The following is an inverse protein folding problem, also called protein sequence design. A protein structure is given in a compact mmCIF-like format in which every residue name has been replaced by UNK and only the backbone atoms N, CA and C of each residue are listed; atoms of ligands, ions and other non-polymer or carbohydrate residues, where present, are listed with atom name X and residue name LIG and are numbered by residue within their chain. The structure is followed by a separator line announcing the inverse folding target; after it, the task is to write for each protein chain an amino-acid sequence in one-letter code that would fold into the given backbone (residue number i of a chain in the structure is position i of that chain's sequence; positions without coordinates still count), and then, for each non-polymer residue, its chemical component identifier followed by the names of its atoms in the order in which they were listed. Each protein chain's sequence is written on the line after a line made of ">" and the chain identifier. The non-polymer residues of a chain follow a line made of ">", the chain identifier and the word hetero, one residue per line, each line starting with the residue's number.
data_IF_256054697896
#
_entry.id   IF_256054697896
#
_cell.length_a   1.000
_cell.length_b   1.000
_cell.length_c   1.000
_cell.angle_alpha   90.00
_cell.angle_beta   90.00
_cell.angle_gamma   90.00
#
_symmetry.space_group_name_H-M   'P 1'
#
loop_
_entity.id
_entity.type
_entity.pdbx_description
1 polymer ?
#
# COMPACT_ATOMS: atom_id res chain seq x y z
N UNK A 1 -35.10 74.42 6.15
CA UNK A 1 -35.20 73.56 7.29
C UNK A 1 -33.99 72.66 7.38
N UNK A 2 -32.75 72.96 8.01
CA UNK A 2 -31.93 71.97 8.52
C UNK A 2 -32.26 70.55 9.09
N UNK A 3 -32.40 69.52 8.62
CA UNK A 3 -32.40 68.28 9.24
C UNK A 3 -31.77 68.08 9.94
N UNK A 4 -31.72 68.37 11.63
CA UNK A 4 -30.18 67.97 12.32
C UNK A 4 -30.62 66.35 12.62
N UNK A 5 -29.99 65.61 12.07
CA UNK A 5 -29.69 63.84 12.07
C UNK A 5 -29.00 63.50 13.56
N UNK A 6 -29.78 63.51 14.76
CA UNK A 6 -29.19 63.23 15.71
C UNK A 6 -28.83 61.77 16.01
N UNK A 7 -27.13 61.46 15.29
CA UNK A 7 -26.75 60.01 15.83
C UNK A 7 -26.68 59.17 16.74
N UNK A 8 -26.83 59.93 17.72
CA UNK A 8 -26.41 59.48 18.88
C UNK A 8 -28.31 58.61 19.56
N UNK A 9 -28.90 58.77 18.56
CA UNK A 9 -30.18 58.02 19.04
C UNK A 9 -30.63 56.83 17.71
N UNK A 10 -29.78 56.67 17.08
CA UNK A 10 -29.86 55.26 16.44
C UNK A 10 -29.40 53.95 17.29
N UNK A 11 -30.77 53.78 17.58
CA UNK A 11 -30.73 52.12 18.87
C UNK A 11 -30.37 51.55 17.64
N UNK A 12 -29.30 50.74 18.27
CA UNK A 12 -28.33 49.69 17.39
C UNK A 12 -29.95 49.03 17.60
N UNK A 13 -29.97 47.91 16.83
CA UNK A 13 -30.80 47.06 16.98
C UNK A 13 -30.18 45.51 18.10
N UNK A 14 -31.07 45.15 19.01
CA UNK A 14 -30.49 44.14 20.16
C UNK A 14 -31.37 43.04 19.56
N UNK A 15 -31.67 43.18 18.75
CA UNK A 15 -32.01 41.41 18.12
C UNK A 15 -31.14 40.57 17.62
N UNK A 16 -31.27 39.32 18.12
CA UNK A 16 -30.65 38.42 17.41
C UNK A 16 -31.43 37.42 16.88
N UNK A 17 -31.10 37.15 15.33
CA UNK A 17 -31.63 36.45 14.67
C UNK A 17 -31.28 34.70 15.03
N UNK A 18 -31.82 33.84 15.17
CA UNK A 18 -32.05 33.02 14.79
C UNK A 18 -31.71 31.84 13.65
N UNK A 19 -30.93 31.13 13.77
CA UNK A 19 -29.84 30.69 12.39
C UNK A 19 -30.63 29.30 12.35
N UNK A 20 -30.87 28.97 11.06
CA UNK A 20 -32.04 27.44 10.74
C UNK A 20 -31.23 27.00 9.67
N UNK A 21 -30.78 25.44 9.33
CA UNK A 21 -30.40 24.82 8.19
C UNK A 21 -31.53 24.40 7.22
N UNK A 22 -31.57 25.10 6.17
CA UNK A 22 -32.46 24.62 5.08
C UNK A 22 -32.98 23.98 4.10
N UNK A 23 -31.31 22.88 3.73
CA UNK A 23 -30.72 22.95 2.83
C UNK A 23 -30.09 21.56 3.14
N UNK A 24 -29.58 20.62 2.71
CA UNK A 24 -28.09 19.79 2.27
C UNK A 24 -28.33 19.31 1.05
N UNK A 25 -27.56 19.54 0.41
CA UNK A 25 -27.39 18.85 -1.47
C UNK A 25 -26.00 18.24 -1.62
N UNK A 26 -26.16 17.03 -1.89
CA UNK A 26 -24.57 16.09 -2.04
C UNK A 26 -24.28 16.26 -3.78
N UNK A 27 -22.61 16.06 -3.87
CA UNK A 27 -22.49 16.47 -5.53
C UNK A 27 -23.16 15.71 -6.52
N UNK A 28 -23.51 14.28 -6.09
CA UNK A 28 -24.15 13.17 -7.28
C UNK A 28 -25.31 13.34 -7.39
N UNK A 29 -26.34 14.43 -6.83
CA UNK A 29 -27.84 14.22 -7.32
C UNK A 29 -27.88 15.81 -7.47
N UNK A 30 -28.04 15.96 -8.86
CA UNK A 30 -27.91 17.73 -9.70
C UNK A 30 -29.96 17.54 -9.79
N UNK A 31 -30.40 16.45 -9.55
CA UNK A 31 -32.08 16.53 -9.53
C UNK A 31 -32.54 17.57 -8.49
N UNK A 32 -33.04 18.25 -8.68
CA UNK A 32 -33.84 19.10 -8.00
C UNK A 32 -35.11 18.38 -7.36
N UNK A 33 -35.06 17.99 -5.68
CA UNK A 33 -35.40 17.56 -4.96
C UNK A 33 -34.76 16.60 -3.75
N UNK A 34 -33.64 15.74 -4.41
CA UNK A 34 -33.05 14.90 -3.16
C UNK A 34 -31.67 15.71 -2.06
N UNK A 35 -32.47 16.66 -1.34
CA UNK A 35 -31.90 16.89 -0.24
C UNK A 35 -31.83 15.42 0.87
N UNK A 36 -30.79 15.58 1.34
CA UNK A 36 -30.73 14.56 2.29
C UNK A 36 -31.43 15.58 3.09
N UNK A 37 -31.91 14.52 4.23
CA UNK A 37 -33.07 15.24 4.87
C UNK A 37 -32.27 15.58 6.41
N UNK A 38 -32.14 16.87 6.94
CA UNK A 38 -31.73 17.08 8.24
C UNK A 38 -33.18 17.03 8.93
N UNK A 39 -32.74 15.67 9.73
CA UNK A 39 -33.70 15.58 11.17
C UNK A 39 -32.96 15.75 12.46
N UNK A 40 -33.57 16.74 13.10
CA UNK A 40 -33.17 16.55 14.53
C UNK A 40 -32.05 17.69 14.58
N UNK A 41 -31.75 17.99 14.12
CA UNK A 41 -30.13 19.25 13.50
C UNK A 41 -28.82 17.77 12.62
N UNK A 42 -29.18 17.18 12.91
CA UNK A 42 -29.01 15.62 12.26
C UNK A 42 -28.43 15.91 10.84
N UNK A 43 -27.11 15.43 9.87
CA UNK A 43 -27.09 15.07 8.68
C UNK A 43 -26.25 13.59 8.39
N UNK A 44 -26.71 12.85 7.87
CA UNK A 44 -26.03 11.71 7.65
C UNK A 44 -25.83 11.52 6.32
N UNK A 45 -24.47 11.24 5.91
CA UNK A 45 -23.95 11.19 4.14
C UNK A 45 -23.36 9.70 4.40
N UNK A 46 -23.80 9.37 3.01
CA UNK A 46 -23.42 8.05 2.62
C UNK A 46 -22.21 8.43 2.02
N UNK A 47 -21.65 6.68 2.32
CA UNK A 47 -20.06 6.42 2.10
C UNK A 47 -19.31 7.71 0.63
N UNK A 48 -20.19 7.35 -0.13
CA UNK A 48 -20.32 8.31 -1.79
C UNK A 48 -20.28 9.93 -1.23
N UNK A 49 -20.74 10.40 -0.28
CA UNK A 49 -21.17 11.76 -0.63
C UNK A 49 -20.61 12.71 0.32
N UNK A 50 -19.12 12.56 0.02
CA UNK A 50 -18.38 13.30 0.96
C UNK A 50 -17.94 14.30 0.73
N UNK A 51 -19.17 15.76 -0.59
CA UNK A 51 -18.75 16.77 -0.91
C UNK A 51 -20.54 17.04 -1.08
N UNK A 52 -20.58 17.90 0.12
CA UNK A 52 -21.81 18.91 0.70
C UNK A 52 -21.81 20.43 1.04
N UNK A 53 -23.28 20.89 0.28
CA UNK A 53 -23.72 22.00 0.43
C UNK A 53 -24.94 22.44 1.22
N UNK A 54 -24.31 22.75 2.35
CA UNK A 54 -25.14 22.88 3.52
C UNK A 54 -25.81 24.30 3.56
N UNK A 55 -27.41 24.77 2.89
CA UNK A 55 -27.60 26.13 3.00
C UNK A 55 -28.32 26.55 4.53
N UNK A 56 -28.26 27.52 4.57
CA UNK A 56 -28.62 28.13 6.04
C UNK A 56 -29.30 29.81 5.74
N UNK A 57 -30.43 29.87 6.90
CA UNK A 57 -30.29 31.17 6.81
C UNK A 57 -30.76 31.89 8.53
N UNK A 58 -30.23 32.86 8.39
CA UNK A 58 -30.49 33.75 9.90
C UNK A 58 -32.09 34.31 9.68
N UNK A 59 -33.47 33.97 10.92
CA UNK A 59 -34.53 34.59 10.51
C UNK A 59 -33.93 36.07 11.44
N UNK A 60 -34.01 37.35 10.33
CA UNK A 60 -34.05 38.64 10.65
C UNK A 60 -35.23 39.01 9.48
N UNK A 61 -36.37 39.30 9.08
CA UNK A 61 -37.59 39.87 9.01
C UNK A 61 -37.36 41.52 8.38
N UNK A 62 -36.33 42.17 8.95
CA UNK A 62 -36.52 43.51 9.26
C UNK A 62 -35.21 43.59 8.21
N UNK A 63 -33.96 43.33 8.51
CA UNK A 63 -32.68 43.18 7.67
C UNK A 63 -32.43 41.56 6.96
N UNK A 64 -33.52 41.28 6.16
CA UNK A 64 -33.15 40.36 4.86
C UNK A 64 -32.43 40.67 3.83
N UNK A 65 -31.63 40.03 3.55
CA UNK A 65 -30.20 40.32 2.86
C UNK A 65 -28.93 41.17 3.30
N UNK A 66 -28.70 41.73 4.69
CA UNK A 66 -27.46 42.62 4.82
C UNK A 66 -27.19 41.51 5.94
N UNK A 67 -27.41 40.49 6.21
CA UNK A 67 -26.79 39.65 6.99
C UNK A 67 -25.40 38.85 6.67
N UNK A 68 -24.64 39.23 6.81
CA UNK A 68 -23.03 38.17 6.97
C UNK A 68 -23.17 37.21 7.50
N UNK A 69 -22.41 36.32 7.23
CA UNK A 69 -22.04 34.53 8.00
C UNK A 69 -20.57 34.56 7.66
N UNK A 70 -20.27 33.69 8.99
CA UNK A 70 -18.96 32.89 9.06
C UNK A 70 -19.48 31.60 9.46
N UNK A 71 -18.76 30.74 9.48
CA UNK A 71 -19.06 28.86 9.48
C UNK A 71 -17.46 28.44 9.85
N UNK A 72 -17.58 27.17 10.71
CA UNK A 72 -16.49 26.52 10.83
C UNK A 72 -16.56 25.07 11.18
N UNK A 73 -15.80 23.99 10.45
CA UNK A 73 -16.21 22.62 10.75
C UNK A 73 -15.26 22.49 12.08
N UNK A 74 -15.76 22.27 13.24
CA UNK A 74 -15.52 21.49 14.35
C UNK A 74 -14.41 20.82 14.33
N UNK A 75 -13.17 20.85 15.08
CA UNK A 75 -12.39 19.79 14.69
C UNK A 75 -11.11 20.02 13.41
N UNK A 76 -11.83 20.21 12.72
CA UNK A 76 -11.11 20.33 11.42
C UNK A 76 -10.54 22.16 10.78
N UNK A 77 -11.67 22.85 11.27
CA UNK A 77 -11.23 23.93 10.98
C UNK A 77 -10.58 25.04 11.79
N UNK A 78 -9.20 25.52 12.26
CA UNK A 78 -8.84 26.65 13.42
C UNK A 78 -9.58 27.94 13.49
N UNK A 79 -9.74 28.09 12.53
CA UNK A 79 -10.16 29.61 12.19
C UNK A 79 -11.82 29.81 11.87
N UNK A 80 -12.51 30.71 12.07
CA UNK A 80 -13.91 31.02 11.32
C UNK A 80 -13.87 31.49 9.60
N UNK A 81 -14.62 30.82 8.91
CA UNK A 81 -14.81 30.94 7.23
C UNK A 81 -15.83 32.03 7.45
N UNK A 82 -15.39 33.57 7.01
CA UNK A 82 -16.61 34.47 6.89
C UNK A 82 -16.81 34.74 5.20
N UNK A 83 -18.16 34.29 4.78
CA UNK A 83 -17.88 33.98 3.63
C UNK A 83 -19.37 35.13 3.29
N UNK A 84 -19.22 35.68 4.15
CA UNK A 84 -20.16 37.82 3.74
C UNK A 84 -21.55 37.32 3.61
N UNK A 85 -22.21 38.30 2.99
CA UNK A 85 -23.53 37.64 2.46
C UNK A 85 -24.20 36.35 2.03
N UNK A 86 -22.59 35.49 1.68
CA UNK A 86 -23.26 33.73 1.30
C UNK A 86 -23.52 33.42 2.51
N UNK A 87 -24.58 32.89 2.10
CA UNK A 87 -25.94 31.74 3.37
C UNK A 87 -25.55 30.01 2.59
N UNK A 88 -24.25 29.60 1.92
CA UNK A 88 -24.12 28.21 1.73
C UNK A 88 -22.36 28.20 2.54
N UNK A 89 -22.44 26.76 3.06
CA UNK A 89 -20.98 26.19 2.91
C UNK A 89 -20.68 24.94 2.28
N UNK A 90 -19.69 24.94 1.83
CA UNK A 90 -19.48 24.01 1.00
C UNK A 90 -18.55 23.38 1.76
N UNK A 91 -18.44 21.72 1.76
CA UNK A 91 -17.59 20.67 2.21
C UNK A 91 -17.11 20.04 1.21
N UNK A 92 -15.98 20.07 1.03
CA UNK A 92 -15.55 18.77 -0.19
C UNK A 92 -14.87 17.66 0.96
N UNK A 93 -15.07 16.81 0.16
CA UNK A 93 -14.05 15.36 0.70
C UNK A 93 -13.95 15.20 2.36
N UNK A 94 -15.28 15.09 2.83
CA UNK A 94 -15.55 14.87 4.20
C UNK A 94 -14.79 13.83 4.13
N UNK A 95 -13.64 13.34 5.61
CA UNK A 95 -13.55 12.16 6.04
C UNK A 95 -14.59 11.80 6.57
N UNK A 96 -14.58 9.76 6.83
CA UNK A 96 -15.42 9.46 7.76
C UNK A 96 -15.41 9.76 9.10
N UNK A 97 -16.41 9.89 9.94
CA UNK A 97 -16.74 10.17 11.40
C UNK A 97 -17.38 10.96 10.93
N UNK A 98 -17.87 11.64 12.76
CA UNK A 98 -18.36 12.99 13.50
C UNK A 98 -17.64 14.36 13.39
N UNK A 99 -18.27 14.94 12.61
CA UNK A 99 -18.45 16.43 12.78
C UNK A 99 -19.24 17.55 12.96
N UNK A 100 -19.09 18.25 13.18
CA UNK A 100 -20.10 19.65 14.03
C UNK A 100 -19.82 20.54 13.39
N UNK A 101 -21.16 21.13 12.41
CA UNK A 101 -20.57 22.68 11.49
C UNK A 101 -21.40 23.54 12.70
N UNK A 102 -20.55 24.55 12.89
CA UNK A 102 -20.94 25.73 13.64
C UNK A 102 -21.24 26.84 12.37
N UNK A 103 -22.30 27.37 12.94
CA UNK A 103 -22.44 28.46 11.75
C UNK A 103 -22.93 29.76 12.78
N UNK A 104 -22.39 31.14 12.30
CA UNK A 104 -23.30 32.78 12.80
C UNK A 104 -23.18 33.21 11.97
N UNK A 105 -23.60 34.50 12.38
CA UNK A 105 -23.86 35.21 11.39
C UNK A 105 -24.06 37.03 12.26
N UNK A 106 -24.48 37.69 11.66
CA UNK A 106 -24.19 39.40 12.07
C UNK A 106 -26.23 39.96 12.58
N UNK A 107 -26.07 40.90 12.80
CA UNK A 107 -27.25 40.89 12.99
C UNK A 107 -27.46 42.44 11.84
N UNK A 108 -28.50 42.88 12.19
CA UNK A 108 -29.08 44.28 10.59
C UNK A 108 -28.42 45.10 10.86
N UNK A 109 -27.48 45.69 11.69
CA UNK A 109 -26.36 46.72 11.82
C UNK A 109 -24.92 45.91 11.03
N UNK A 110 -24.98 44.33 10.99
CA UNK A 110 -23.71 44.15 10.72
C UNK A 110 -22.91 43.70 11.60
N UNK A 111 -23.03 43.80 13.22
CA UNK A 111 -22.47 43.44 14.36
C UNK A 111 -22.68 41.86 14.48
N UNK A 112 -21.37 41.23 14.56
CA UNK A 112 -21.61 39.58 15.01
C UNK A 112 -22.40 39.83 16.59
N UNK A 113 -22.78 38.52 16.28
CA UNK A 113 -23.86 38.44 17.43
C UNK A 113 -23.79 36.79 17.97
N UNK A 114 -23.96 36.29 19.24
CA UNK A 114 -23.64 35.46 19.82
C UNK A 114 -24.90 34.16 19.20
N UNK A 115 -25.18 34.17 18.09
CA UNK A 115 -26.02 33.22 17.77
C UNK A 115 -25.91 31.64 17.06
N UNK A 116 -25.04 31.63 17.61
CA UNK A 116 -24.24 30.04 17.00
C UNK A 116 -25.45 28.82 16.47
N UNK A 117 -25.46 28.25 15.46
CA UNK A 117 -26.27 27.09 15.46
C UNK A 117 -25.09 25.97 14.96
N UNK A 118 -25.17 24.62 15.22
CA UNK A 118 -25.00 23.81 15.02
C UNK A 118 -25.64 22.54 14.52
N UNK A 119 -24.86 22.12 13.76
CA UNK A 119 -25.59 20.75 12.73
C UNK A 119 -24.67 19.91 12.66
N UNK A 120 -24.39 18.49 13.05
CA UNK A 120 -24.11 17.59 13.14
C UNK A 120 -24.20 16.64 12.10
N UNK A 121 -22.83 16.33 11.45
CA UNK A 121 -22.58 15.64 10.55
C UNK A 121 -22.11 14.10 10.82
N UNK A 122 -22.76 13.03 10.40
CA UNK A 122 -22.24 11.97 10.33
C UNK A 122 -21.49 11.15 9.46
N UNK A 123 -20.24 11.25 8.58
CA UNK A 123 -19.94 10.18 7.08
C UNK A 123 -19.94 8.93 7.51
N UNK A 124 -20.53 7.85 6.58
CA UNK A 124 -20.35 6.77 7.24
C UNK A 124 -19.33 6.39 6.29
N UNK A 125 -18.52 5.34 6.91
CA UNK A 125 -16.61 5.11 6.33
C UNK A 125 -17.45 3.77 5.75
N UNK A 126 -16.12 3.75 4.26
CA UNK A 126 -16.43 3.30 3.28
C UNK A 126 -15.28 1.76 3.66
N UNK A 127 -16.21 0.66 3.15
CA UNK A 127 -15.66 -1.07 3.60
C UNK A 127 -14.30 -0.79 3.45
N UNK A 128 -13.20 0.06 2.85
CA UNK A 128 -12.18 -0.65 3.21
C UNK A 128 -11.34 0.42 4.17
N UNK A 129 -11.96 1.15 4.78
CA UNK A 129 -12.27 2.29 6.12
C UNK A 129 -12.21 1.81 7.07
N UNK A 130 -13.17 -0.09 7.19
CA UNK A 130 -13.70 -0.12 8.63
C UNK A 130 -12.04 -1.00 9.59
N UNK A 131 -12.39 -1.36 10.28
CA UNK A 131 -11.52 -2.51 10.84
C UNK A 131 -11.23 -3.33 10.38
N UNK A 132 -12.50 -4.51 9.67
CA UNK A 132 -12.38 -5.41 9.18
C UNK A 132 -11.20 -5.68 8.17
N UNK A 133 -11.59 -4.52 7.46
CA UNK A 133 -10.51 -4.13 5.93
C UNK A 133 -9.29 -4.41 6.66
N UNK A 134 -8.38 -3.73 7.28
CA UNK A 134 -7.47 -3.74 8.41
C UNK A 134 -7.00 -4.85 8.75
N UNK A 135 -7.80 -6.06 9.22
CA UNK A 135 -7.41 -7.36 9.58
C UNK A 135 -7.12 -7.79 8.08
N UNK A 136 -8.05 -7.73 7.13
CA UNK A 136 -8.06 -8.63 5.90
C UNK A 136 -6.77 -8.14 5.40
N UNK A 137 -6.37 -6.94 5.29
CA UNK A 137 -4.66 -6.65 4.56
C UNK A 137 -3.91 -7.05 5.26
N UNK A 138 -3.92 -7.38 6.68
CA UNK A 138 -2.86 -8.25 7.60
C UNK A 138 -2.69 -9.58 7.47
N UNK A 139 -3.62 -10.44 7.44
CA UNK A 139 -3.77 -11.64 6.79
C UNK A 139 -3.33 -11.65 5.18
N UNK A 140 -3.70 -10.93 4.35
CA UNK A 140 -2.85 -11.05 3.32
C UNK A 140 -1.63 -10.70 2.91
N UNK A 141 -0.69 -9.64 3.83
CA UNK A 141 0.66 -9.68 4.09
C UNK A 141 1.64 -10.80 4.32
N UNK A 142 0.74 -11.40 5.74
CA UNK A 142 1.01 -12.43 5.91
C UNK A 142 1.42 -13.60 5.42
N UNK A 143 0.43 -14.04 4.43
CA UNK A 143 0.23 -14.98 3.42
C UNK A 143 1.00 -14.75 2.40
N UNK A 144 1.67 -13.34 1.73
CA UNK A 144 2.52 -13.17 0.82
C UNK A 144 4.30 -13.21 1.62
N UNK A 145 3.88 -12.84 2.84
CA UNK A 145 5.53 -13.57 3.45
C UNK A 145 5.48 -14.92 3.34
N UNK A 146 4.81 -15.79 3.95
CA UNK A 146 4.76 -17.01 3.84
C UNK A 146 5.08 -17.63 2.57
N UNK A 147 4.30 -17.29 1.89
CA UNK A 147 4.72 -17.82 0.46
C UNK A 147 6.14 -17.44 -0.24
N UNK A 148 6.54 -16.33 0.04
CA UNK A 148 8.32 -15.63 -0.26
C UNK A 148 8.48 -16.56 0.32
N UNK A 149 9.07 -17.06 1.82
CA UNK A 149 9.59 -17.78 2.83
C UNK A 149 10.08 -19.39 2.27
N UNK A 150 8.04 -19.63 1.83
CA UNK A 150 8.58 -21.30 1.31
C UNK A 150 9.32 -21.27 0.12
N UNK A 151 8.83 -20.46 -0.99
CA UNK A 151 9.22 -20.69 -1.95
C UNK A 151 11.06 -20.30 -2.28
N UNK A 152 11.87 -19.21 -1.39
CA UNK A 152 12.92 -19.03 -0.56
C UNK A 152 13.61 -20.36 -0.08
N UNK A 153 12.90 -21.01 0.70
CA UNK A 153 13.62 -22.62 0.94
C UNK A 153 13.65 -23.61 -0.10
N UNK A 154 12.49 -23.35 -0.60
CA UNK A 154 12.70 -24.64 -1.53
C UNK A 154 13.67 -24.37 -2.87
N UNK A 155 14.03 -23.06 -2.92
CA UNK A 155 15.14 -22.62 -3.88
C UNK A 155 16.19 -23.08 -3.10
N UNK A 156 16.52 -22.94 -1.88
CA UNK A 156 17.64 -23.04 -1.27
C UNK A 156 18.07 -24.34 -0.93
N UNK A 157 16.81 -25.20 -0.83
CA UNK A 157 17.37 -26.33 -0.73
C UNK A 157 17.34 -27.13 -2.27
N UNK A 158 16.95 -26.87 -3.37
CA UNK A 158 17.52 -27.14 -4.65
C UNK A 158 18.68 -27.12 -4.87
N UNK A 159 19.03 -26.06 -4.46
CA UNK A 159 20.59 -25.57 -4.91
C UNK A 159 21.64 -26.39 -4.18
N UNK A 160 21.35 -26.61 -3.07
CA UNK A 160 22.03 -27.72 -2.01
C UNK A 160 22.25 -29.07 -2.62
N UNK A 161 21.15 -29.77 -3.69
CA UNK A 161 20.99 -30.74 -3.87
C UNK A 161 22.33 -30.84 -5.24
N UNK A 162 22.42 -29.63 -6.23
CA UNK A 162 22.85 -29.91 -7.18
C UNK A 162 24.16 -29.49 -6.75
N UNK A 163 24.81 -28.56 -5.71
CA UNK A 163 26.06 -28.37 -5.23
C UNK A 163 26.42 -30.12 -4.62
N UNK A 164 25.65 -30.42 -4.15
CA UNK A 164 26.22 -32.03 -3.89
C UNK A 164 26.13 -33.10 -5.41
N UNK A 165 25.37 -32.98 -6.17
CA UNK A 165 25.40 -34.10 -7.13
C UNK A 165 26.52 -33.64 -7.51
N UNK A 166 27.14 -32.59 -7.85
CA UNK A 166 28.12 -32.07 -8.74
C UNK A 166 29.88 -32.08 -7.98
N UNK A 167 29.59 -32.13 -6.36
CA UNK A 167 30.67 -32.50 -5.62
C UNK A 167 31.14 -34.39 -5.89
N UNK A 168 30.22 -34.51 -5.58
CA UNK A 168 30.21 -36.13 -5.68
C UNK A 168 31.37 -36.54 -7.54
N UNK A 169 29.96 -35.78 -8.40
CA UNK A 169 30.58 -36.06 -10.09
C UNK A 169 32.39 -35.71 -10.09
N UNK A 170 32.52 -34.30 -9.21
CA UNK A 170 34.24 -34.07 -9.49
C UNK A 170 34.59 -34.67 -9.01
N UNK A 171 34.23 -35.76 -7.84
CA UNK A 171 35.45 -36.49 -7.01
C UNK A 171 35.77 -37.38 -7.53
N UNK A 172 34.63 -38.25 -8.16
CA UNK A 172 34.30 -39.62 -9.16
C UNK A 172 35.39 -39.06 -10.35
N UNK A 173 35.45 -37.81 -11.30
CA UNK A 173 36.24 -37.66 -11.93
C UNK A 173 37.81 -37.73 -11.45
N UNK A 174 38.00 -36.97 -10.46
CA UNK A 174 39.20 -37.04 -9.92
C UNK A 174 40.12 -38.16 -9.12
N UNK A 175 39.47 -38.94 -8.68
CA UNK A 175 39.52 -40.72 -8.45
C UNK A 175 39.99 -41.22 -9.59
N UNK A 176 38.93 -41.32 -10.39
CA UNK A 176 39.67 -41.81 -12.30
C UNK A 176 40.70 -41.17 -12.53
N UNK A 177 40.65 -40.09 -12.90
CA UNK A 177 42.47 -39.48 -13.32
C UNK A 177 43.62 -39.77 -12.43
N UNK A 178 43.42 -39.79 -11.08
CA UNK A 178 44.51 -40.08 -9.89
C UNK A 178 45.34 -41.59 -10.09
N UNK A 179 44.24 -42.50 -9.93
CA UNK A 179 44.06 -43.69 -10.73
C UNK A 179 44.63 -44.41 -11.83
N UNK A 180 44.29 -43.94 -12.76
CA UNK A 180 44.69 -43.80 -14.07
C UNK A 180 46.44 -43.02 -14.19
N UNK A 181 47.14 -42.28 -13.67
CA UNK A 181 47.84 -41.92 -13.38
C UNK A 181 48.59 -42.89 -12.56
N UNK A 182 48.42 -43.43 -11.39
CA UNK A 182 49.01 -43.85 -10.37
C UNK A 182 48.80 -45.75 -10.90
N UNK A 183 47.95 -45.87 -12.11
CA UNK A 183 48.35 -47.43 -12.61
C UNK A 183 49.26 -47.29 -14.10
N UNK A 184 49.37 -46.16 -14.60
CA UNK A 184 50.25 -45.86 -15.90
C UNK A 184 51.93 -46.49 -15.68
N UNK A 185 52.19 -45.65 -14.09
CA UNK A 185 53.72 -45.87 -14.02
C UNK A 185 54.29 -47.11 -13.66
N UNK A 186 53.31 -48.10 -12.95
CA UNK A 186 53.96 -49.50 -12.67
C UNK A 186 53.69 -49.95 -14.25
N UNK A 187 52.72 -49.85 -14.97
CA UNK A 187 52.20 -50.42 -16.02
C UNK A 187 53.21 -50.29 -17.16
N UNK A 188 53.71 -49.19 -17.18
CA UNK A 188 55.25 -48.28 -18.14
C UNK A 188 56.47 -49.44 -17.57
N UNK A 189 56.75 -49.34 -16.77
CA UNK A 189 57.86 -50.25 -15.67
C UNK A 189 57.46 -51.57 -15.70
N UNK A 190 56.83 -52.28 -16.21
CA UNK A 190 56.46 -53.84 -16.86
C UNK A 190 56.54 -54.14 -17.80
N UNK A 191 55.77 -53.41 -18.85
CA UNK A 191 55.67 -53.36 -20.53
C UNK A 191 57.50 -53.23 -20.97
N UNK A 192 58.30 -52.03 -20.59
CA UNK A 192 59.71 -52.21 -21.17
C UNK A 192 60.97 -53.49 -21.12
N UNK A 193 60.23 -53.89 -19.68
CA UNK A 193 61.16 -55.01 -19.46
C UNK A 193 61.37 -56.22 -20.55
N UNK A 194 59.71 -56.18 -20.69
CA UNK A 194 58.70 -57.47 -21.68
C UNK A 194 59.15 -56.87 -22.66
N UNK A 195 59.29 -55.63 -23.37
CA UNK A 195 59.78 -55.67 -24.68
C UNK A 195 61.25 -55.73 -24.59
N UNK A 196 61.76 -55.32 -23.70
CA UNK A 196 63.49 -56.00 -23.58
C UNK A 196 63.43 -57.57 -23.70
N UNK A 197 62.64 -57.77 -23.04
CA UNK A 197 63.28 -59.67 -23.11
C UNK A 197 62.92 -59.88 -24.51
N UNK A 198 61.86 -59.81 -25.32
CA UNK A 198 61.29 -60.35 -26.60
C UNK A 198 62.33 -60.11 -27.47
N UNK A 199 63.03 -58.64 -27.18
CA UNK A 199 63.73 -58.18 -28.81
C UNK A 199 64.93 -58.55 -28.11
N UNK A 200 65.35 -59.24 -27.08
CA UNK A 200 66.88 -59.40 -26.98
C UNK A 200 67.04 -60.87 -26.39
N UNK A 201 66.39 -61.60 -26.16
CA UNK A 201 66.64 -63.09 -25.65
C UNK A 201 65.96 -63.90 -26.38
N UNK A 202 67.04 -65.23 -26.49
CA UNK A 202 66.42 -66.23 -26.91
C UNK A 202 65.18 -66.91 -26.37
N UNK A 203 63.58 -66.80 -26.34
CA UNK A 203 63.12 -67.42 -25.77
C UNK A 203 62.44 -68.71 -26.63
N UNK A 204 62.14 -69.63 -26.04
CA UNK A 204 61.16 -70.64 -26.55
C UNK A 204 60.33 -70.07 -27.28
N UNK A 205 58.81 -70.87 -28.22
CA UNK A 205 58.40 -70.71 -29.21
C UNK A 205 56.75 -70.51 -28.02
N UNK A 206 56.47 -70.76 -26.64
CA UNK A 206 55.82 -70.81 -25.58
C UNK A 206 56.43 -69.52 -24.88
N UNK A 207 57.68 -69.32 -24.67
CA UNK A 207 57.80 -68.24 -23.54
C UNK A 207 57.79 -67.27 -24.75
N UNK A 208 58.02 -66.97 -25.81
CA UNK A 208 57.42 -65.86 -26.87
C UNK A 208 56.29 -65.85 -26.90
N UNK A 209 55.11 -66.81 -26.71
CA UNK A 209 53.43 -66.52 -27.15
C UNK A 209 53.33 -65.88 -25.98
N UNK A 210 53.53 -66.17 -24.43
CA UNK A 210 53.85 -65.76 -23.32
C UNK A 210 53.83 -64.32 -22.78
N UNK A 211 54.98 -64.10 -23.51
CA UNK A 211 55.39 -62.59 -23.52
C UNK A 211 54.59 -61.85 -24.34
N UNK A 212 54.40 -62.33 -25.87
CA UNK A 212 53.18 -61.43 -26.56
C UNK A 212 51.87 -61.27 -25.67
N UNK A 213 51.75 -61.73 -25.08
CA UNK A 213 50.17 -62.11 -24.75
C UNK A 213 50.44 -60.90 -23.45
N UNK A 214 51.35 -61.24 -22.67
CA UNK A 214 51.55 -60.30 -21.52
C UNK A 214 52.21 -58.64 -21.79
N UNK A 215 52.81 -58.66 -22.57
CA UNK A 215 52.67 -57.49 -23.89
C UNK A 215 51.18 -56.95 -24.78
N UNK A 216 50.17 -57.56 -24.73
CA UNK A 216 49.04 -57.11 -25.46
C UNK A 216 48.26 -56.33 -24.07
N UNK A 217 48.41 -57.81 -22.90
CA UNK A 217 47.37 -56.98 -21.97
C UNK A 217 47.31 -55.88 -21.16
N UNK A 218 49.03 -55.41 -20.99
CA UNK A 218 49.72 -54.45 -20.59
C UNK A 218 49.55 -53.38 -21.44
N UNK A 219 49.53 -53.50 -22.98
CA UNK A 219 49.24 -52.17 -23.43
C UNK A 219 47.96 -51.79 -23.97
N UNK A 220 46.56 -52.47 -23.38
CA UNK A 220 45.67 -52.56 -23.00
C UNK A 220 45.16 -51.84 -21.85
N UNK A 221 46.10 -52.03 -21.05
CA UNK A 221 45.73 -51.34 -19.58
C UNK A 221 46.03 -49.87 -19.45
N UNK A 222 47.18 -49.67 -20.66
CA UNK A 222 47.83 -48.41 -20.62
C UNK A 222 46.85 -47.50 -21.59
N UNK A 223 46.07 -47.61 -22.44
CA UNK A 223 44.89 -47.15 -23.32
C UNK A 223 44.10 -46.71 -22.42
#
# INVERSE_FOLDING_TARGET
>A
DVLYLHLDKLNKSSFIPHIVFTNASTGKNNKMGDSSPIVDQTLTLEKNERNVSITFAALDFAASGNLQYAYRLKNIDKEWNCIGYGHSASLVNLPAGDFVLEVKSTNGDGLWVDNMARLFIHVKPTFWETGWAWLLYVILILLIIVAVSVTLAYIFNLRRKVDFEQQITNLKLRFFTDISHELRTPLTLIASPIEEVIDHEKLSEEGRENMLIAKKNTDRMLR
#
